data_IF_385466322905
#
_entry.id   IF_385466322905
#
_cell.length_a   1.000
_cell.length_b   1.000
_cell.length_c   1.000
_cell.angle_alpha   90.00
_cell.angle_beta   90.00
_cell.angle_gamma   90.00
#
_symmetry.space_group_name_H-M   'P 1'
#
loop_
_entity.id
_entity.type
_entity.pdbx_description
1 polymer ?
#
# COMPACT_ATOMS: atom_id res chain seq x y z
N UNK A 1 -17.33 0.68 -1.82
CA UNK A 1 -16.53 -0.49 -2.42
C UNK A 1 -15.49 -0.89 -1.34
N UNK A 2 -15.30 -2.25 -0.70
CA UNK A 2 -14.91 -2.51 0.25
C UNK A 2 -13.37 -1.35 -0.05
N UNK A 3 -12.74 -1.57 -1.12
CA UNK A 3 -11.46 -0.44 -1.34
C UNK A 3 -11.45 0.74 -0.48
N UNK A 4 -12.51 1.57 -1.53
CA UNK A 4 -13.02 2.61 -0.84
C UNK A 4 -12.71 3.17 1.06
N UNK A 5 -13.62 2.04 1.56
CA UNK A 5 -13.14 1.99 3.11
C UNK A 5 -12.30 2.20 3.39
N UNK A 6 -11.45 1.13 2.58
CA UNK A 6 -9.90 1.01 3.58
C UNK A 6 -8.77 2.31 2.54
N UNK A 7 -9.08 2.69 2.06
CA UNK A 7 -8.21 3.99 1.02
C UNK A 7 -8.39 5.55 1.97
N UNK A 8 -6.73 6.26 1.64
CA UNK A 8 -6.85 6.91 2.17
C UNK A 8 -5.73 7.78 1.53
N UNK A 9 -6.23 9.46 1.51
CA UNK A 9 -5.01 9.82 0.27
C UNK A 9 -4.49 10.95 1.45
N UNK A 10 -3.18 11.42 0.72
CA UNK A 10 -2.54 12.39 1.62
C UNK A 10 -1.80 13.00 0.70
N UNK A 11 -1.04 14.64 0.93
CA UNK A 11 -0.13 15.50 0.05
C UNK A 11 0.59 15.79 1.41
N UNK A 12 2.18 16.38 0.29
CA UNK A 12 2.52 17.59 0.94
C UNK A 12 2.75 18.72 -0.15
N UNK A 13 2.47 19.97 0.18
CA UNK A 13 2.53 21.08 -0.59
C UNK A 13 3.57 22.38 0.02
N UNK A 14 4.01 22.73 -0.89
CA UNK A 14 4.77 23.78 -0.51
C UNK A 14 4.70 25.50 -1.50
N UNK A 15 3.84 25.88 -1.01
CA UNK A 15 3.26 26.91 -1.41
C UNK A 15 2.09 26.24 -2.34
N UNK A 16 2.01 26.64 -3.65
CA UNK A 16 1.43 26.35 -5.07
C UNK A 16 1.84 25.06 -5.84
N UNK A 17 3.17 24.80 -5.14
CA UNK A 17 3.72 23.20 -5.34
C UNK A 17 3.15 21.83 -4.89
N UNK A 18 3.75 21.09 -6.04
CA UNK A 18 3.23 19.86 -4.53
C UNK A 18 4.49 18.81 -4.75
N UNK A 19 4.55 18.58 -3.41
CA UNK A 19 5.98 17.90 -2.94
C UNK A 19 5.90 16.03 -3.22
N UNK A 20 4.40 15.83 -2.34
CA UNK A 20 3.89 14.38 -2.71
C UNK A 20 2.52 14.29 -2.50
N UNK A 21 2.44 13.78 -3.57
CA UNK A 21 0.93 13.00 -3.50
C UNK A 21 0.74 11.63 -3.27
N UNK A 22 0.17 11.02 -2.14
CA UNK A 22 -0.07 9.53 -1.36
C UNK A 22 -1.47 8.85 -2.07
N UNK A 23 -1.84 7.71 -2.15
CA UNK A 23 -2.76 7.11 -1.97
C UNK A 23 -2.47 6.18 -1.42
N UNK A 24 -3.10 5.68 -0.14
CA UNK A 24 -2.37 3.83 0.52
C UNK A 24 -3.87 3.50 0.46
N UNK A 25 -3.86 2.38 0.81
CA UNK A 25 -5.06 0.74 1.37
C UNK A 25 -4.41 -0.09 1.81
N UNK A 26 -5.19 0.17 3.32
CA UNK A 26 -4.68 -0.84 4.24
C UNK A 26 -5.27 -2.44 3.91
N UNK A 27 -4.20 -3.01 3.92
CA UNK A 27 -5.03 -4.82 3.74
C UNK A 27 -5.00 -4.70 4.91
N UNK A 28 -6.23 -4.56 5.15
CA UNK A 28 -7.17 -5.35 6.60
C UNK A 28 -7.92 -6.49 6.18
N UNK A 29 -7.78 -7.75 6.64
CA UNK A 29 -8.53 -9.18 6.57
C UNK A 29 -9.88 -8.57 5.73
N UNK A 30 -10.55 -8.13 5.91
CA UNK A 30 -12.17 -7.61 5.18
C UNK A 30 -11.72 -7.51 3.47
N UNK A 31 -10.91 -6.81 3.35
CA UNK A 31 -10.26 -6.23 2.49
C UNK A 31 -9.09 -7.44 1.44
N UNK A 32 -8.72 -7.72 2.41
CA UNK A 32 -7.97 -9.15 1.76
C UNK A 32 -8.91 -10.14 1.40
N UNK A 33 -9.82 -10.76 2.21
CA UNK A 33 -11.12 -11.61 1.50
C UNK A 33 -11.41 -11.44 0.34
N UNK A 34 -11.95 -9.86 0.37
CA UNK A 34 -12.90 -9.28 -0.96
C UNK A 34 -11.71 -9.18 -1.66
N UNK A 35 -10.53 -8.83 -2.16
CA UNK A 35 -9.05 -8.78 -3.15
C UNK A 35 -9.25 -10.41 -3.73
N UNK A 36 -8.68 -11.34 -2.63
CA UNK A 36 -8.62 -12.31 -3.05
C UNK A 36 -9.83 -12.96 -3.83
N UNK A 37 -11.42 -12.85 -3.62
CA UNK A 37 -12.86 -13.38 -4.39
C UNK A 37 -12.55 -12.68 -5.44
N UNK A 38 -12.43 -11.09 -5.62
CA UNK A 38 -12.46 -10.47 -7.20
C UNK A 38 -11.15 -11.16 -7.62
N UNK A 39 -9.76 -11.18 -7.31
CA UNK A 39 -9.31 -11.80 -7.97
C UNK A 39 -9.82 -13.18 -8.79
N UNK A 40 -10.38 -14.45 -7.53
CA UNK A 40 -10.19 -15.74 -8.43
C UNK A 40 -11.35 -15.21 -9.61
N UNK A 41 -12.36 -14.13 -9.48
CA UNK A 41 -13.42 -13.73 -10.04
C UNK A 41 -13.30 -13.46 -11.58
N UNK A 42 -12.24 -12.51 -11.85
CA UNK A 42 -11.67 -11.79 -12.78
C UNK A 42 -10.45 -12.78 -13.77
N UNK A 43 -9.82 -13.62 -13.11
CA UNK A 43 -8.67 -14.70 -13.43
C UNK A 43 -9.53 -16.15 -13.36
N UNK A 44 -10.67 -16.39 -13.17
CA UNK A 44 -11.67 -17.60 -13.45
C UNK A 44 -11.07 -18.52 -12.96
N UNK A 45 -10.45 -18.70 -11.36
CA UNK A 45 -10.56 -19.47 -10.45
C UNK A 45 -11.09 -20.54 -10.29
N UNK A 46 -10.82 -22.05 -9.98
CA UNK A 46 -11.78 -23.14 -9.56
C UNK A 46 -11.85 -22.01 -8.31
N UNK A 47 -12.52 -22.95 -7.35
CA UNK A 47 -13.20 -22.68 -5.97
C UNK A 47 -11.77 -23.01 -5.05
N UNK A 48 -11.27 -24.20 -5.53
CA UNK A 48 -10.09 -24.27 -4.43
C UNK A 48 -8.75 -24.00 -4.86
N UNK A 49 -8.61 -23.11 -6.12
CA UNK A 49 -7.53 -21.96 -6.55
C UNK A 49 -7.89 -20.61 -5.70
N UNK A 50 -9.01 -20.33 -5.61
CA UNK A 50 -9.12 -19.17 -4.76
C UNK A 50 -9.24 -19.24 -3.61
N UNK A 51 -9.71 -20.03 -2.47
CA UNK A 51 -9.51 -20.60 -1.32
C UNK A 51 -7.98 -20.49 -1.30
N UNK A 52 -6.93 -21.17 -1.68
CA UNK A 52 -5.81 -21.32 -1.40
C UNK A 52 -5.15 -20.05 -1.46
N UNK A 53 -5.58 -18.63 -2.53
CA UNK A 53 -5.48 -17.11 -2.05
C UNK A 53 -5.62 -16.56 -1.00
N UNK A 54 -7.26 -16.69 -0.73
CA UNK A 54 -8.02 -16.45 0.72
C UNK A 54 -6.89 -16.60 1.78
N UNK A 55 -6.67 -18.01 2.40
CA UNK A 55 -6.27 -18.28 2.93
C UNK A 55 -4.41 -18.19 3.14
N UNK A 56 -3.94 -17.72 1.82
CA UNK A 56 -2.22 -17.07 1.61
C UNK A 56 -2.68 -16.06 2.50
N UNK A 57 -3.97 -15.51 1.90
CA UNK A 57 -3.81 -13.56 2.85
C UNK A 57 -4.32 -13.38 3.87
N UNK A 58 -4.92 -14.75 4.46
CA UNK A 58 -5.02 -14.29 5.88
C UNK A 58 -4.31 -14.63 6.51
N UNK A 59 -3.20 -15.68 6.03
CA UNK A 59 -2.13 -15.88 7.12
C UNK A 59 -1.23 -14.71 6.64
N UNK A 60 -1.16 -14.39 5.57
CA UNK A 60 -0.22 -13.15 5.78
C UNK A 60 -0.61 -11.83 6.43
N UNK A 61 -2.18 -11.73 6.62
CA UNK A 61 -2.88 -10.51 7.42
C UNK A 61 -2.46 -10.92 9.03
N UNK A 62 -2.25 -12.57 9.74
CA UNK A 62 -1.87 -12.20 10.78
C UNK A 62 -0.54 -11.99 11.65
N UNK A 63 0.34 -12.35 10.55
CA UNK A 63 1.74 -11.95 10.47
C UNK A 63 2.16 -10.45 10.42
N UNK A 64 1.38 -9.80 9.33
CA UNK A 64 1.84 -7.90 8.70
C UNK A 64 0.41 -7.28 8.55
N UNK A 65 0.86 -6.06 8.73
CA UNK A 65 0.27 -4.67 8.27
C UNK A 65 0.61 -4.40 7.24
N UNK A 66 0.19 -5.07 5.91
CA UNK A 66 0.62 -4.71 4.22
C UNK A 66 -0.31 -3.44 4.34
N UNK A 67 0.11 -2.35 3.14
CA UNK A 67 -0.51 -1.12 2.74
C UNK A 67 0.57 -1.41 0.71
N UNK A 68 -1.12 -1.36 0.37
CA UNK A 68 -0.71 -0.90 -0.60
C UNK A 68 -0.95 0.95 -1.11
N UNK A 69 0.73 1.08 -2.03
CA UNK A 69 0.58 2.94 -1.98
C UNK A 69 0.84 3.20 -3.31
N UNK A 70 0.50 3.73 -3.58
CA UNK A 70 0.99 4.98 -4.74
C UNK A 70 1.01 5.96 -4.66
N UNK A 71 2.37 6.36 -5.24
CA UNK A 71 2.79 7.93 -4.87
C UNK A 71 2.97 8.74 -6.30
N UNK A 72 3.28 9.58 -5.78
CA UNK A 72 3.84 10.58 -6.86
C UNK A 72 4.74 11.63 -6.29
N UNK A 73 5.84 11.98 -6.56
CA UNK A 73 6.59 13.12 -6.94
C UNK A 73 6.86 13.78 -7.82
N UNK A 74 6.87 15.15 -7.85
CA UNK A 74 7.51 16.09 -8.89
C UNK A 74 9.02 15.51 -9.38
N UNK A 75 9.65 15.58 -8.30
CA UNK A 75 11.26 14.93 -8.11
C UNK A 75 11.20 13.45 -8.53
N UNK A 76 11.67 12.93 -9.92
CA UNK A 76 12.18 12.07 -10.09
C UNK A 76 13.58 11.32 -9.18
N UNK A 77 13.85 11.85 -8.77
CA UNK A 77 15.58 11.43 -7.83
C UNK A 77 14.43 10.79 -5.97
N UNK A 78 13.93 11.59 -6.12
CA UNK A 78 12.72 11.37 -4.77
C UNK A 78 11.85 10.12 -4.98
N UNK A 79 11.68 9.58 -6.30
CA UNK A 79 10.33 8.82 -6.37
C UNK A 79 10.95 7.12 -5.91
N UNK A 80 11.54 7.17 -4.97
CA UNK A 80 12.59 6.12 -4.76
C UNK A 80 12.37 6.06 -2.73
N UNK A 81 11.21 5.49 -2.55
CA UNK A 81 11.06 5.20 -0.89
C UNK A 81 12.12 3.63 -1.03
N UNK A 82 12.42 2.72 -1.48
CA UNK A 82 13.15 1.33 -1.50
C UNK A 82 14.65 1.58 -1.39
N UNK A 83 14.88 2.69 -1.85
CA UNK A 83 16.32 3.28 -1.41
C UNK A 83 16.64 3.41 -0.05
N UNK A 84 18.30 2.99 0.17
CA UNK A 84 19.01 2.78 1.48
C UNK A 84 18.88 4.40 2.13
N UNK A 85 19.12 5.59 1.01
CA UNK A 85 19.62 6.50 1.37
C UNK A 85 18.27 7.69 1.28
N UNK A 86 17.19 7.17 0.67
CA UNK A 86 15.73 7.87 0.49
C UNK A 86 15.48 9.06 1.65
N UNK A 87 14.98 9.98 1.26
CA UNK A 87 14.80 11.50 1.66
C UNK A 87 13.62 11.32 2.53
N UNK A 88 12.74 10.02 2.25
CA UNK A 88 11.50 9.80 2.88
C UNK A 88 11.74 8.59 3.75
N UNK A 89 10.91 8.94 4.94
CA UNK A 89 10.68 8.06 6.19
C UNK A 89 9.35 7.81 6.21
N UNK A 90 9.38 6.66 6.57
CA UNK A 90 7.95 5.76 6.49
C UNK A 90 7.40 5.09 7.90
N UNK A 91 6.94 5.38 8.47
CA UNK A 91 5.98 4.87 10.18
C UNK A 91 5.02 4.70 9.99
N UNK A 92 4.41 3.30 11.10
CA UNK A 92 3.60 2.56 11.53
C UNK A 92 3.22 3.75 12.63
N UNK A 93 2.06 4.12 13.21
CA UNK A 93 2.24 4.92 14.57
C UNK A 93 0.60 3.58 14.49
N UNK A 94 0.73 3.30 15.65
CA UNK A 94 -0.91 2.31 16.23
C UNK A 94 -1.23 2.98 17.58
N UNK A 95 -2.31 3.22 17.64
CA UNK A 95 -3.19 4.34 18.67
C UNK A 95 -2.87 5.32 19.17
N UNK A 96 -1.54 6.00 18.76
CA UNK A 96 -1.05 7.15 18.79
C UNK A 96 0.35 6.84 19.72
N UNK A 97 0.42 5.66 20.37
CA UNK A 97 1.61 5.20 21.13
C UNK A 97 2.89 4.53 20.73
N UNK A 98 2.12 3.57 19.50
CA UNK A 98 3.68 2.53 18.97
C UNK A 98 3.81 3.07 17.53
N UNK A 99 5.15 3.26 17.34
CA UNK A 99 5.88 4.06 15.98
C UNK A 99 6.81 2.63 15.70
N UNK A 100 5.97 2.06 14.59
CA UNK A 100 6.51 1.01 13.73
C UNK A 100 7.70 1.46 12.57
N UNK A 101 8.89 0.62 12.37
CA UNK A 101 9.27 1.04 11.09
C UNK A 101 9.05 -0.37 10.18
N UNK A 102 9.05 0.25 8.82
CA UNK A 102 8.67 -1.19 7.97
C UNK A 102 9.71 -2.03 7.89
N UNK A 103 9.35 -3.14 7.75
CA UNK A 103 10.28 -4.82 7.51
C UNK A 103 10.73 -4.30 5.99
N UNK A 104 9.57 -3.84 5.32
CA UNK A 104 10.04 -4.29 3.87
C UNK A 104 9.43 -2.85 3.44
N UNK A 105 10.04 -1.75 2.61
CA UNK A 105 9.63 -1.30 1.43
C UNK A 105 10.00 -2.05 0.23
N UNK A 106 8.87 -2.36 -0.20
CA UNK A 106 9.31 -2.82 -1.82
C UNK A 106 8.50 -2.21 -3.16
N UNK A 107 8.88 -1.87 -4.45
CA UNK A 107 8.74 -1.05 -5.40
C UNK A 107 7.88 -2.12 -5.74
N UNK A 108 6.73 -2.64 -6.40
CA UNK A 108 5.90 -2.60 -7.05
C UNK A 108 6.58 -2.41 -8.52
N UNK A 109 7.07 -3.52 -9.35
CA UNK A 109 7.78 -3.14 -10.86
C UNK A 109 6.69 -2.81 -11.64
N UNK A 110 6.51 -1.49 -12.29
CA UNK A 110 5.75 -1.60 -13.47
C UNK A 110 7.41 -1.72 -14.70
N UNK A 111 7.34 -3.07 -14.69
CA UNK A 111 8.14 -3.79 -16.18
C UNK A 111 7.71 -2.62 -17.21
N UNK A 112 9.08 -2.23 -17.61
CA UNK A 112 9.39 -1.57 -19.11
C UNK A 112 9.48 -2.41 -20.28
N UNK A 113 9.50 -3.73 -19.57
CA UNK A 113 9.49 -4.35 -21.30
C UNK A 113 7.94 -4.65 -21.93
N UNK A 114 7.78 -4.34 -23.01
CA UNK A 114 5.91 -4.95 -23.50
C UNK A 114 6.19 -6.34 -23.64
N UNK A 115 5.94 -7.02 -22.04
CA UNK A 115 6.02 -8.65 -22.36
C UNK A 115 4.41 -8.56 -22.24
N UNK A 116 3.59 -10.05 -21.81
CA UNK A 116 2.64 -10.27 -21.24
C UNK A 116 2.31 -9.92 -19.82
N UNK A 117 3.00 -9.32 -18.88
CA UNK A 117 2.95 -8.85 -17.49
C UNK A 117 2.85 -7.23 -18.02
N UNK A 118 3.61 -6.59 -18.44
CA UNK A 118 2.94 -4.98 -18.63
C UNK A 118 1.31 -4.88 -18.65
N UNK A 119 0.53 -6.24 -19.38
CA UNK A 119 -0.85 -6.01 -19.36
C UNK A 119 -1.18 -6.17 -18.03
N UNK A 120 -0.13 -7.09 -16.81
CA UNK A 120 -1.24 -7.84 -15.54
C UNK A 120 -0.71 -6.55 -14.89
N UNK A 121 0.19 -5.68 -14.91
CA UNK A 121 -0.07 -4.11 -14.16
C UNK A 121 -1.10 -3.53 -14.71
N UNK A 122 -1.46 -3.10 -15.92
CA UNK A 122 -2.57 -2.14 -16.25
C UNK A 122 -3.76 -3.03 -15.48
N UNK A 123 -4.01 -4.36 -15.78
CA UNK A 123 -5.05 -5.27 -15.24
C UNK A 123 -4.99 -5.29 -13.60
N UNK A 124 -4.33 -5.06 -13.06
CA UNK A 124 -4.07 -5.05 -11.76
C UNK A 124 -4.67 -3.41 -10.64
N UNK A 125 -3.83 -2.54 -11.67
CA UNK A 125 -4.22 -1.05 -11.63
C UNK A 125 -5.52 -0.46 -12.14
N UNK A 126 -5.99 -0.86 -12.76
CA UNK A 126 -7.82 -0.77 -13.69
C UNK A 126 -8.53 -1.51 -12.69
N UNK A 127 -8.64 -2.89 -12.46
CA UNK A 127 -9.65 -3.74 -11.69
C UNK A 127 -9.54 -3.76 -9.98
N UNK A 128 -8.43 -3.60 -9.43
CA UNK A 128 -8.32 -3.59 -8.39
C UNK A 128 -7.80 -2.32 -7.22
N UNK A 129 -7.03 -1.79 -7.68
CA UNK A 129 -6.65 -0.42 -7.46
C UNK A 129 -6.81 1.22 -8.13
N UNK A 130 -7.89 1.41 -8.37
CA UNK A 130 -8.30 2.78 -9.45
C UNK A 130 -7.37 4.05 -9.38
N UNK A 131 -7.29 3.92 -8.24
CA UNK A 131 -6.13 5.28 -7.92
C UNK A 131 -4.76 5.52 -8.58
N UNK A 132 -4.13 4.01 -9.43
CA UNK A 132 -3.06 4.00 -9.58
C UNK A 132 -2.68 4.37 -10.68
N UNK A 133 -2.08 5.96 -11.02
CA UNK A 133 -2.02 6.44 -12.44
C UNK A 133 -0.66 6.01 -13.04
N UNK A 134 -0.46 6.51 -14.38
CA UNK A 134 1.07 6.07 -15.08
C UNK A 134 2.30 7.19 -14.65
N UNK A 135 1.73 7.97 -13.67
CA UNK A 135 2.78 8.99 -12.97
C UNK A 135 3.23 8.13 -11.80
N UNK A 136 1.87 7.76 -11.04
CA UNK A 136 2.79 7.30 -9.93
C UNK A 136 3.25 5.81 -9.98
N UNK A 137 4.24 6.12 -8.88
CA UNK A 137 5.04 4.24 -8.55
C UNK A 137 4.07 4.02 -7.54
N UNK A 138 3.84 2.57 -7.53
CA UNK A 138 3.30 1.68 -6.98
C UNK A 138 4.11 1.25 -5.69
N UNK A 139 4.54 0.57 -4.47
CA UNK A 139 4.99 0.62 -3.51
C UNK A 139 3.89 -0.69 -2.39
N UNK A 140 4.71 -1.57 -2.00
CA UNK A 140 4.25 -2.17 -0.24
C UNK A 140 4.65 -2.25 0.49
N UNK A 141 4.56 -1.74 1.91
CA UNK A 141 4.81 -1.09 2.59
C UNK A 141 4.34 -2.28 3.89
N UNK A 142 5.43 -2.63 4.51
CA UNK A 142 4.91 -3.95 5.28
C UNK A 142 5.83 -3.83 6.47
N UNK A 143 4.56 -3.97 7.74
CA UNK A 143 5.23 -3.72 9.14
C UNK A 143 4.73 -5.34 9.86
N UNK A 144 5.43 -5.55 10.65
CA UNK A 144 5.75 -7.04 11.39
C UNK A 144 4.49 -6.68 12.81
N UNK A 145 3.56 -7.73 13.06
CA UNK A 145 2.87 -7.54 14.30
C UNK A 145 3.37 -8.25 15.48
N UNK A 146 4.06 -8.88 15.16
CA UNK A 146 4.81 -9.51 16.08
C UNK A 146 4.36 -9.54 17.39
N UNK A 147 5.62 -7.74 17.26
CA UNK A 147 5.91 -7.18 18.58
C UNK A 147 4.77 -6.97 19.63
N UNK A 148 3.24 -7.24 19.17
CA UNK A 148 2.61 -6.21 19.66
C UNK A 148 1.50 -7.37 20.78
N UNK A 149 1.38 -7.18 21.51
CA UNK A 149 0.71 -7.50 23.04
C UNK A 149 -1.31 -7.26 22.53
N UNK A 150 -1.36 -6.30 21.83
CA UNK A 150 -2.72 -5.83 21.38
C UNK A 150 -3.72 -5.50 20.21
N UNK A 151 -4.71 -5.61 19.88
CA UNK A 151 -5.31 -5.13 18.85
C UNK A 151 -5.50 -3.33 18.21
N UNK A 152 -5.31 -3.00 18.01
CA UNK A 152 -5.01 -1.74 17.52
C UNK A 152 -6.50 -1.54 17.17
N UNK A 153 -7.00 -0.22 17.17
CA UNK A 153 -8.63 0.45 16.75
C UNK A 153 -8.02 1.45 15.81
N UNK A 154 -6.90 2.21 16.02
CA UNK A 154 -6.42 3.55 14.91
C UNK A 154 -5.17 2.72 14.57
N UNK A 155 -4.97 3.26 13.38
CA UNK A 155 -3.31 2.90 12.66
C UNK A 155 -3.17 4.58 11.70
N UNK A 156 -2.27 4.92 11.67
CA UNK A 156 -1.84 5.94 11.12
C UNK A 156 -0.06 5.86 10.31
N UNK A 157 -0.58 5.68 9.19
CA UNK A 157 1.11 5.78 8.17
C UNK A 157 1.45 7.17 7.58
N UNK A 158 2.35 7.39 8.09
CA UNK A 158 3.26 8.51 8.68
C UNK A 158 4.27 8.44 7.11
N UNK A 159 4.37 9.47 6.02
CA UNK A 159 5.40 9.61 5.53
C UNK A 159 6.22 11.00 5.34
N UNK A 160 7.39 10.91 5.96
CA UNK A 160 8.20 12.23 6.21
C UNK A 160 9.20 12.28 5.74
N UNK A 161 9.73 13.70 5.32
CA UNK A 161 10.93 14.10 4.58
C UNK A 161 11.12 15.82 4.73
N UNK A 162 12.51 16.10 4.82
CA UNK A 162 12.47 17.57 5.08
C UNK A 162 11.71 18.33 4.65
N UNK A 163 10.89 18.54 3.31
CA UNK A 163 9.61 19.10 2.70
C UNK A 163 8.03 18.87 2.83
N UNK A 164 8.62 18.03 4.44
CA UNK A 164 7.16 18.23 5.33
C UNK A 164 6.81 16.23 5.63
N UNK A 165 5.53 16.52 5.51
CA UNK A 165 5.20 15.17 6.34
C UNK A 165 3.58 15.07 5.84
N UNK A 166 3.04 13.71 5.53
CA UNK A 166 1.24 13.25 5.52
C UNK A 166 1.26 12.07 6.25
N UNK A 167 0.30 12.23 6.89
CA UNK A 167 -0.69 11.26 7.46
C UNK A 167 -1.70 10.77 6.97
N UNK A 168 -1.83 9.43 6.76
CA UNK A 168 -2.94 8.88 6.49
C UNK A 168 -3.51 7.66 7.37
N UNK A 169 -4.49 8.38 7.90
CA UNK A 169 -5.31 7.32 9.31
C UNK A 169 -6.45 6.63 9.17
N UNK A 170 -6.36 5.81 9.47
CA UNK A 170 -7.92 4.54 9.81
C UNK A 170 -8.34 4.47 11.27
N UNK A 171 -9.47 4.53 11.30
CA UNK A 171 -10.21 4.04 12.69
C UNK A 171 -10.77 2.61 12.87
N UNK A 172 -10.79 2.04 13.44
CA UNK A 172 -11.55 0.93 13.16
C UNK A 172 -11.70 -0.04 14.92
#
# INVERSE_FOLDING_TARGET
MVLDKWTRKGSIHKGLGTELLVTATYQVEEFRRAFAEEYGRVYMQTPQETQKVIDDQARAGQDYDDFMVAIYTPEREWDDFAERDSIWKVYLIKDGQLRLEPLEIRKVKKQRAISKETVRYRALSVSFYPFVSPWSTVYRFRFRKKDQPQASHSLELILTSPSGSAALKWDF
#
